data_IF_252211554953
#
_entry.id   IF_252211554953
#
_cell.length_a   1.000
_cell.length_b   1.000
_cell.length_c   1.000
_cell.angle_alpha   90.00
_cell.angle_beta   90.00
_cell.angle_gamma   90.00
#
_symmetry.space_group_name_H-M   'P 1'
#
loop_
_entity.id
_entity.type
_entity.pdbx_description
1 polymer ?
#
# COMPACT_ATOMS: atom_id res chain seq x y z
N UNK A 1 0.83 3.07 -0.03
CA UNK A 1 -0.40 3.82 0.85
C UNK A 1 -0.82 5.27 -0.54
N UNK A 2 -0.07 5.84 -0.90
CA UNK A 2 -0.53 6.95 -1.90
C UNK A 2 -1.13 6.64 -2.92
N UNK A 3 -0.90 5.42 -3.57
CA UNK A 3 -1.91 4.75 -4.89
C UNK A 3 -3.17 4.48 -4.28
N UNK A 4 -2.87 3.54 -3.18
CA UNK A 4 -4.17 2.80 -2.54
C UNK A 4 -4.90 4.00 -2.17
N UNK A 5 -4.51 4.61 -1.42
CA UNK A 5 -5.81 5.77 -1.09
C UNK A 5 -6.42 6.38 -1.90
N UNK A 6 -5.44 7.26 -2.90
CA UNK A 6 -6.09 7.79 -4.12
C UNK A 6 -6.72 7.06 -5.13
N UNK A 7 -6.71 5.81 -4.95
CA UNK A 7 -7.83 4.90 -6.01
C UNK A 7 -8.89 4.39 -5.07
N UNK A 8 -8.77 3.90 -3.87
CA UNK A 8 -9.74 3.01 -2.83
C UNK A 8 -10.37 4.18 -2.06
N UNK A 9 -10.17 4.77 -1.34
CA UNK A 9 -9.99 5.82 -0.59
C UNK A 9 -10.21 7.10 -0.65
N UNK A 10 -9.93 7.83 -1.41
CA UNK A 10 -9.40 9.17 -1.30
C UNK A 10 -11.08 9.97 -1.25
N UNK A 11 -12.02 9.48 -2.32
CA UNK A 11 -13.69 9.78 -2.30
C UNK A 11 -14.03 9.09 -1.47
N UNK A 12 -13.87 8.89 -0.42
CA UNK A 12 -14.78 8.34 1.01
C UNK A 12 -14.43 9.56 2.22
N UNK A 13 -13.38 10.31 2.15
CA UNK A 13 -12.87 10.85 3.01
C UNK A 13 -12.79 12.57 2.60
N UNK A 14 -12.90 13.01 3.04
CA UNK A 14 -12.95 15.14 2.54
C UNK A 14 -13.05 15.65 3.97
N UNK A 15 -11.42 15.84 3.93
CA UNK A 15 -10.43 16.67 5.07
C UNK A 15 -10.53 17.93 5.21
N UNK A 16 -10.87 18.87 5.90
CA UNK A 16 -10.70 19.88 5.80
C UNK A 16 -9.78 20.75 6.79
N UNK A 17 -9.31 22.23 6.15
CA UNK A 17 -7.89 23.19 6.93
C UNK A 17 -7.01 21.95 7.77
N UNK A 18 -6.66 22.01 8.64
CA UNK A 18 -5.35 21.04 9.06
C UNK A 18 -5.49 19.77 8.69
N UNK A 19 -6.58 18.86 8.41
CA UNK A 19 -6.58 17.45 8.11
C UNK A 19 -6.27 17.46 6.47
N UNK A 20 -6.73 18.26 6.09
CA UNK A 20 -6.56 18.16 4.37
C UNK A 20 -5.22 18.07 4.11
N UNK A 21 -4.28 19.54 4.97
CA UNK A 21 -2.94 19.52 4.49
C UNK A 21 -2.12 18.25 4.84
N UNK A 22 -2.70 17.54 6.35
CA UNK A 22 -2.05 16.19 6.41
C UNK A 22 -1.93 15.22 5.44
N UNK A 23 -3.44 15.30 4.70
CA UNK A 23 -3.70 13.87 3.74
C UNK A 23 -3.21 14.44 2.63
N UNK A 24 -3.13 15.42 1.70
CA UNK A 24 -2.17 15.53 1.13
C UNK A 24 -0.75 15.38 0.96
N UNK A 25 -0.12 15.31 1.97
CA UNK A 25 1.46 15.45 3.09
C UNK A 25 1.58 14.12 2.60
N UNK A 26 0.68 13.14 3.40
CA UNK A 26 0.96 11.72 3.58
C UNK A 26 0.57 11.32 2.32
N UNK A 27 -0.34 11.35 1.78
CA UNK A 27 -1.15 10.27 0.92
C UNK A 27 -0.61 10.66 -0.63
N UNK A 28 0.05 12.44 -1.21
CA UNK A 28 0.50 12.48 -2.03
C UNK A 28 2.20 13.14 -1.96
N UNK A 29 1.99 14.00 -1.49
CA UNK A 29 3.65 14.55 -1.08
C UNK A 29 4.22 13.59 -0.33
N UNK A 30 4.13 12.99 0.61
CA UNK A 30 5.70 11.92 0.92
C UNK A 30 5.75 10.51 -0.08
N UNK A 31 5.26 10.14 -0.71
CA UNK A 31 5.47 9.09 -1.67
C UNK A 31 6.27 9.49 -2.53
N UNK A 32 5.69 10.65 -3.19
CA UNK A 32 6.59 11.66 -4.64
C UNK A 32 8.38 11.43 -3.84
N UNK A 33 7.75 11.92 -2.48
CA UNK A 33 9.39 12.66 -1.66
C UNK A 33 9.93 11.61 -1.59
N UNK A 34 10.00 10.60 -1.34
CA UNK A 34 10.40 8.97 -0.98
C UNK A 34 10.88 8.37 -2.08
N UNK A 35 9.98 8.50 -3.54
CA UNK A 35 10.94 8.06 -4.55
C UNK A 35 11.62 9.37 -5.21
N UNK A 36 11.86 10.08 -5.00
CA UNK A 36 13.28 10.86 -5.08
C UNK A 36 13.87 11.10 -4.24
N UNK A 37 13.65 10.95 -3.25
CA UNK A 37 15.13 11.02 -2.39
C UNK A 37 15.80 9.24 -2.46
N UNK A 38 14.53 8.05 -2.51
CA UNK A 38 15.60 7.03 -2.69
C UNK A 38 15.98 6.69 -4.45
N UNK A 39 15.62 7.62 -5.55
CA UNK A 39 16.53 7.44 -6.23
C UNK A 39 17.28 8.03 -6.50
N UNK A 40 17.56 9.29 -5.91
CA UNK A 40 18.88 10.50 -5.61
C UNK A 40 20.07 10.07 -4.94
N UNK A 41 19.50 9.34 -3.49
CA UNK A 41 20.56 8.99 -2.71
C UNK A 41 20.59 7.70 -1.89
N UNK A 42 20.10 7.09 -2.23
CA UNK A 42 20.33 5.39 -2.20
C UNK A 42 20.93 4.58 -3.03
N UNK A 43 21.89 3.85 -2.66
CA UNK A 43 22.64 2.98 -3.30
C UNK A 43 21.98 1.78 -3.89
N UNK A 44 22.05 1.78 -5.19
CA UNK A 44 21.35 0.86 -6.11
C UNK A 44 21.78 -0.83 -5.93
N UNK A 45 20.90 -1.80 -6.01
CA UNK A 45 21.47 -2.91 -5.98
C UNK A 45 21.39 -3.62 -4.68
N UNK A 46 20.84 -2.97 -3.62
CA UNK A 46 20.56 -3.57 -2.13
C UNK A 46 19.53 -4.28 -2.01
N UNK A 47 18.11 -4.47 -2.96
CA UNK A 47 17.27 -4.64 -2.82
C UNK A 47 17.77 -6.20 -3.33
N UNK A 48 16.50 -7.50 -2.40
CA UNK A 48 16.57 -8.66 -2.91
C UNK A 48 15.18 -9.24 -3.08
N UNK A 49 15.20 -10.34 -3.61
CA UNK A 49 13.83 -11.15 -3.86
C UNK A 49 13.49 -11.26 -2.55
N UNK A 50 13.97 -11.56 -1.78
CA UNK A 50 13.44 -12.33 -0.64
C UNK A 50 13.00 -11.30 0.47
N UNK A 51 12.67 -9.64 -0.01
CA UNK A 51 12.49 -8.74 0.69
C UNK A 51 11.31 -8.59 0.34
N UNK A 52 10.52 -9.13 -0.69
CA UNK A 52 9.23 -9.02 -1.07
C UNK A 52 8.41 -9.69 -0.16
N UNK A 53 8.60 -10.74 0.06
CA UNK A 53 7.49 -11.76 0.65
C UNK A 53 7.47 -10.98 2.24
N UNK A 54 8.44 -10.56 3.14
CA UNK A 54 9.06 -10.28 3.95
C UNK A 54 7.91 -8.99 4.09
N UNK A 55 8.08 -7.88 3.06
CA UNK A 55 6.82 -6.86 3.10
C UNK A 55 5.56 -6.94 2.84
N UNK A 56 5.21 -8.06 2.47
CA UNK A 56 4.42 -8.81 2.44
C UNK A 56 3.57 -9.10 3.44
N UNK A 57 4.38 -9.23 4.53
CA UNK A 57 3.60 -9.90 5.84
C UNK A 57 3.42 -8.66 6.68
N UNK A 58 3.54 -7.25 6.54
CA UNK A 58 2.60 -6.00 6.76
C UNK A 58 1.46 -6.11 6.74
N UNK A 59 1.10 -6.17 5.27
CA UNK A 59 -0.39 -5.80 5.05
C UNK A 59 -1.53 -7.26 4.81
N UNK A 60 -0.84 -8.61 4.97
CA UNK A 60 -1.16 -9.27 5.75
C UNK A 60 -1.49 -9.46 6.70
N UNK A 61 -0.58 -9.12 7.43
CA UNK A 61 -1.30 -9.29 9.24
C UNK A 61 -2.06 -7.88 9.32
N UNK A 62 -2.51 -6.91 9.16
CA UNK A 62 -3.21 -5.84 8.68
C UNK A 62 -4.24 -5.90 8.66
N UNK A 63 -4.43 -7.15 7.23
CA UNK A 63 -6.15 -7.54 6.83
C UNK A 63 -6.28 -8.99 7.94
N UNK A 64 -5.58 -9.61 8.49
CA UNK A 64 -6.21 -10.08 9.25
C UNK A 64 -6.71 -9.60 10.66
N UNK A 65 -6.43 -8.39 10.84
CA UNK A 65 -6.45 -7.65 11.66
C UNK A 65 -8.21 -7.14 12.12
N UNK A 66 -7.96 -6.35 10.49
CA UNK A 66 -8.98 -5.72 10.29
C UNK A 66 -10.61 -6.67 10.26
N UNK A 67 -10.04 -7.62 9.83
CA UNK A 67 -11.34 -8.57 9.42
C UNK A 67 -12.03 -9.02 10.65
N UNK A 68 -10.77 -9.37 11.61
CA UNK A 68 -11.18 -9.61 13.28
C UNK A 68 -11.96 -8.85 13.90
N UNK A 69 -11.19 -7.05 13.87
CA UNK A 69 -11.90 -6.06 14.59
C UNK A 69 -13.31 -6.40 13.94
N UNK A 70 -13.69 -6.18 12.64
CA UNK A 70 -14.72 -5.98 11.67
C UNK A 70 -15.82 -6.95 12.35
N UNK A 71 -15.31 -7.96 12.47
CA UNK A 71 -16.34 -9.26 12.73
C UNK A 71 -16.84 -9.05 14.27
N UNK A 72 -15.51 -9.03 15.43
CA UNK A 72 -15.98 -8.07 16.70
C UNK A 72 -16.91 -7.28 16.87
N UNK A 73 -16.97 -6.02 15.77
CA UNK A 73 -18.07 -4.80 16.55
C UNK A 73 -18.51 -4.61 15.17
N UNK A 74 -18.60 -5.74 14.09
CA UNK A 74 -19.98 -5.27 13.27
C UNK A 74 -19.26 -4.01 12.47
N UNK A 75 -18.04 -3.28 12.65
CA UNK A 75 -18.12 -2.31 11.64
C UNK A 75 -16.83 -2.73 11.11
N UNK A 76 -16.77 -2.34 9.59
CA UNK A 76 -15.65 -3.06 8.88
C UNK A 76 -14.97 -1.14 8.67
N UNK A 77 -13.65 -1.17 8.62
CA UNK A 77 -12.83 -0.07 8.48
C UNK A 77 -12.86 0.71 6.88
N UNK A 78 -12.57 -0.47 6.16
CA UNK A 78 -13.04 -0.09 4.75
C UNK A 78 -13.85 -0.98 3.43
N UNK A 79 -14.92 -0.11 2.83
CA UNK A 79 -15.92 -0.67 2.12
C UNK A 79 -15.69 -1.57 1.06
N UNK A 80 -14.36 -2.03 0.23
CA UNK A 80 -14.04 -2.96 -0.30
C UNK A 80 -13.39 -4.12 0.50
N UNK A 81 -13.60 -4.15 1.83
CA UNK A 81 -13.18 -5.48 2.64
C UNK A 81 -14.97 -5.59 3.80
N UNK A 82 -15.66 -5.36 3.66
CA UNK A 82 -16.82 -5.07 4.45
C UNK A 82 -17.35 -6.44 4.18
N UNK A 83 -17.51 -7.48 5.04
CA UNK A 83 -17.90 -8.75 5.18
C UNK A 83 -19.74 -8.37 4.98
N UNK A 84 -20.13 -7.81 6.05
CA UNK A 84 -21.64 -7.19 5.89
C UNK A 84 -22.39 -6.62 5.00
N UNK A 85 -21.90 -6.19 3.77
CA UNK A 85 -22.25 -5.39 2.81
C UNK A 85 -21.85 -6.48 1.42
N UNK A 86 -20.50 -6.96 1.31
CA UNK A 86 -20.43 -7.57 0.17
C UNK A 86 -19.91 -9.23 -0.27
N UNK A 87 -20.08 -9.66 1.23
CA UNK A 87 -19.83 -10.94 1.56
C UNK A 87 -18.16 -11.29 1.92
N UNK A 88 -18.15 -12.74 2.15
CA UNK A 88 -16.63 -13.00 2.21
C UNK A 88 -16.05 -13.33 0.82
N UNK A 89 -16.78 -13.85 -0.19
CA UNK A 89 -15.86 -14.03 -1.73
C UNK A 89 -15.74 -12.97 -2.03
N UNK A 90 -16.43 -11.87 -2.38
CA UNK A 90 -15.53 -10.46 -2.58
C UNK A 90 -14.92 -9.78 -1.71
N UNK A 91 -14.61 -9.45 -0.28
CA UNK A 91 -14.11 -9.12 0.45
C UNK A 91 -12.51 -9.60 0.24
N UNK A 92 -12.43 -11.00 -0.21
CA UNK A 92 -11.00 -12.28 -0.20
C UNK A 92 -10.50 -11.50 -1.62
N UNK A 93 -11.39 -11.40 -2.77
CA UNK A 93 -11.05 -11.40 -4.26
C UNK A 93 -10.34 -9.87 -3.91
N UNK A 94 -10.85 -8.60 -3.43
CA UNK A 94 -10.49 -7.50 -3.55
C UNK A 94 -9.21 -7.08 -2.06
N UNK A 95 -9.33 -8.03 -1.37
CA UNK A 95 -7.85 -7.93 -0.51
C UNK A 95 -6.89 -8.88 -1.63
N UNK A 96 -7.41 -9.62 -1.80
CA UNK A 96 -5.83 -10.45 -3.07
C UNK A 96 -5.63 -9.11 -4.03
N UNK A 97 -6.72 -8.62 -4.57
CA UNK A 97 -6.12 -7.45 -5.39
C UNK A 97 -5.34 -6.21 -5.01
N UNK A 98 -5.64 -5.92 -4.04
CA UNK A 98 -4.67 -5.09 -3.11
C UNK A 98 -3.52 -5.85 -3.31
N UNK A 99 -2.65 -6.56 -2.31
CA UNK A 99 -1.85 -7.51 -2.10
C UNK A 99 -1.18 -7.98 -3.46
N UNK A 100 -2.08 -7.99 -4.06
CA UNK A 100 -1.10 -8.10 -5.94
C UNK A 100 -0.67 -7.12 -6.30
N UNK A 101 -1.41 -5.77 -5.98
CA UNK A 101 -0.72 -4.29 -6.30
C UNK A 101 0.43 -4.19 -5.79
N UNK A 102 0.39 -4.35 -4.21
CA UNK A 102 1.43 -3.62 -3.34
C UNK A 102 2.74 -5.28 -4.10
N UNK A 103 2.59 -6.24 -4.25
CA UNK A 103 3.58 -7.18 -4.57
C UNK A 103 4.23 -6.50 -6.19
N UNK A 104 3.47 -6.58 -7.13
CA UNK A 104 3.81 -5.49 -8.29
C UNK A 104 4.70 -4.76 -7.95
N UNK A 105 4.15 -3.72 -7.12
CA UNK A 105 4.92 -2.13 -7.03
C UNK A 105 6.39 -2.77 -6.56
N UNK A 106 6.09 -3.93 -5.09
CA UNK A 106 7.35 -4.25 -4.60
C UNK A 106 8.14 -4.83 -5.67
N UNK A 107 7.98 -5.37 -6.82
CA UNK A 107 8.56 -6.06 -7.64
C UNK A 107 9.33 -5.26 -8.57
N UNK A 108 8.22 -4.41 -9.21
CA UNK A 108 9.19 -3.38 -9.85
C UNK A 108 10.23 -2.10 -9.67
N UNK A 109 10.44 -2.06 -7.96
CA UNK A 109 11.21 -1.59 -7.09
C UNK A 109 12.53 -1.97 -7.41
N UNK A 110 12.49 -3.35 -7.34
CA UNK A 110 13.49 -4.63 -7.29
C UNK A 110 13.87 -4.47 -8.29
N UNK A 111 12.73 -4.96 -9.46
CA UNK A 111 13.76 -4.60 -11.26
C UNK A 111 14.49 -3.28 -10.99
N UNK A 112 13.78 -2.09 -10.80
CA UNK A 112 14.31 -0.95 -11.23
C UNK A 112 15.84 -0.72 -10.43
N UNK A 113 15.66 -1.17 -9.00
CA UNK A 113 17.15 -1.46 -8.28
C UNK A 113 18.11 -2.04 -8.58
N UNK A 114 18.01 -3.27 -9.43
CA UNK A 114 18.56 -4.25 -9.65
C UNK A 114 19.18 -3.69 -11.18
N UNK A 115 18.11 -3.01 -12.10
CA UNK A 115 18.58 -2.52 -13.91
C UNK A 115 19.68 -1.08 -13.23
N UNK A 116 19.30 -0.33 -12.24
CA UNK A 116 20.04 1.15 -12.27
C UNK A 116 21.72 0.72 -11.34
N UNK A 117 21.77 -0.36 -10.40
CA UNK A 117 22.98 -0.93 -10.34
C UNK A 117 24.08 -1.35 -11.51
N UNK A 118 23.12 -2.09 -12.38
CA UNK A 118 23.94 -2.72 -13.04
C UNK A 118 24.68 -1.50 -14.60
N UNK A 119 23.74 0.03 -14.67
CA UNK A 119 24.05 1.20 -15.13
C UNK A 119 25.28 1.46 -14.44
N UNK A 120 25.70 1.59 -13.40
CA UNK A 120 26.66 2.77 -12.69
C UNK A 120 27.78 2.20 -12.44
N UNK A 121 27.82 0.38 -12.65
CA UNK A 121 28.71 -0.57 -12.78
C UNK A 121 29.31 -0.20 -14.13
#
# INVERSE_FOLDING_TARGET
>A
MGIAYNILLRHLWHPQGWQWVADELLHDIMPLAFVLYWWLYVPKGALRLRHVPLWAIYPIIYFAYVLLRGHMLGDYLYPFIDVGTIGFPKAFINALGVLLGFLLVALLLLGVDRWAARRTM
#
